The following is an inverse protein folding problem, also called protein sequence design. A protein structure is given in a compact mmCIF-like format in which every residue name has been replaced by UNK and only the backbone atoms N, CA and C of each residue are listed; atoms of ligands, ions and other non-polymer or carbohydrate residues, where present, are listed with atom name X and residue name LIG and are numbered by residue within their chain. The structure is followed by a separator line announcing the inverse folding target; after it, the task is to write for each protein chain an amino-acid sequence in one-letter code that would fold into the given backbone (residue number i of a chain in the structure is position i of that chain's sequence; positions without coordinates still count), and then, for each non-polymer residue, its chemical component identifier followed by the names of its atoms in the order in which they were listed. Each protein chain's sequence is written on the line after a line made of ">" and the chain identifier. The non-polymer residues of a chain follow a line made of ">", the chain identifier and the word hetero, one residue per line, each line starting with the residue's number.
data_IF_982454416412
#
_entry.id   IF_982454416412
#
_cell.length_a   1.000
_cell.length_b   1.000
_cell.length_c   1.000
_cell.angle_alpha   90.00
_cell.angle_beta   90.00
_cell.angle_gamma   90.00
#
_symmetry.space_group_name_H-M   'P 1'
#
loop_
_entity.id
_entity.type
_entity.pdbx_description
1 polymer ?
#
# COMPACT_ATOMS: atom_id res chain seq x y z
N UNK A 1 -6.57 -24.13 -8.33
CA UNK A 1 -7.58 -22.66 -7.79
C UNK A 1 -7.19 -21.31 -8.98
N UNK A 2 -8.26 -20.93 -9.22
CA UNK A 2 -8.81 -19.73 -10.18
C UNK A 2 -7.47 -18.68 -9.38
N UNK A 3 -7.12 -18.11 -10.47
CA UNK A 3 -6.21 -16.91 -9.67
C UNK A 3 -7.01 -15.57 -9.56
N UNK A 4 -6.90 -14.98 -8.62
CA UNK A 4 -7.45 -13.78 -7.80
C UNK A 4 -7.75 -12.43 -9.10
N UNK A 5 -8.36 -11.92 -9.56
CA UNK A 5 -8.16 -10.43 -10.36
C UNK A 5 -8.30 -9.74 -9.43
N UNK A 6 -8.76 -8.54 -9.49
CA UNK A 6 -8.23 -7.24 -8.94
C UNK A 6 -9.83 -7.29 -8.32
N UNK A 7 -10.65 -7.75 -9.64
CA UNK A 7 -12.13 -7.25 -8.74
C UNK A 7 -12.60 -7.50 -7.83
N UNK A 8 -12.85 -6.73 -6.40
CA UNK A 8 -13.01 -7.24 -4.83
C UNK A 8 -11.84 -7.17 -3.64
N UNK A 9 -10.83 -7.27 -4.48
CA UNK A 9 -9.42 -7.08 -3.88
C UNK A 9 -9.52 -5.41 -3.27
N UNK A 10 -9.61 -5.86 -1.47
CA UNK A 10 -9.11 -4.44 -0.81
C UNK A 10 -8.09 -3.91 -0.61
N UNK A 11 -7.98 -2.58 -1.05
CA UNK A 11 -6.37 -2.00 -1.45
C UNK A 11 -6.82 -0.90 -0.35
N UNK A 12 -5.64 -0.77 0.75
CA UNK A 12 -5.86 0.40 1.64
C UNK A 12 -4.48 1.56 0.90
N UNK A 13 -5.06 2.84 0.62
CA UNK A 13 -4.06 3.61 -0.32
C UNK A 13 -4.32 4.99 0.81
N UNK A 14 -2.70 4.77 1.42
CA UNK A 14 -2.30 5.73 1.91
C UNK A 14 -1.66 6.64 1.84
N UNK A 15 -1.86 7.57 1.60
CA UNK A 15 -1.31 9.07 0.93
C UNK A 15 -1.88 10.43 1.36
N UNK A 16 -0.76 11.25 1.87
CA UNK A 16 -1.53 12.87 2.20
C UNK A 16 -1.54 13.51 1.77
N UNK A 17 -1.36 13.68 0.71
CA UNK A 17 -1.35 14.63 -0.27
C UNK A 17 -3.16 14.13 -1.20
N UNK A 18 -4.21 15.17 -0.61
CA UNK A 18 -5.52 14.75 -1.39
C UNK A 18 -5.26 14.46 -2.57
N UNK A 19 -4.80 15.50 -3.82
CA UNK A 19 -5.07 15.01 -4.78
C UNK A 19 -4.61 14.01 -5.60
N UNK A 20 -3.72 13.69 -4.77
CA UNK A 20 -2.87 12.44 -5.14
C UNK A 20 -3.97 11.37 -5.24
N UNK A 21 -4.57 10.93 -3.83
CA UNK A 21 -4.72 9.96 -3.21
C UNK A 21 -6.03 9.93 -3.88
N UNK A 22 -7.13 11.08 -4.48
CA UNK A 22 -8.32 11.19 -4.94
C UNK A 22 -7.96 10.40 -6.32
N UNK A 23 -7.09 11.15 -7.43
CA UNK A 23 -6.65 10.73 -8.63
C UNK A 23 -6.65 8.78 -8.16
N UNK A 24 -5.55 8.34 -7.38
CA UNK A 24 -5.09 6.90 -7.58
C UNK A 24 -6.35 6.09 -7.01
N UNK A 25 -6.60 6.73 -6.05
CA UNK A 25 -8.04 5.88 -5.84
C UNK A 25 -9.39 5.82 -6.88
N UNK A 26 -9.34 6.69 -8.11
CA UNK A 26 -10.03 6.47 -9.35
C UNK A 26 -9.29 5.86 -9.98
N UNK A 27 -8.04 5.67 -10.39
CA UNK A 27 -7.30 4.72 -10.99
C UNK A 27 -7.65 2.89 -10.52
N UNK A 28 -7.34 3.03 -9.52
CA UNK A 28 -7.21 1.47 -8.85
C UNK A 28 -9.32 0.72 -8.86
N UNK A 29 -10.28 1.95 -8.49
CA UNK A 29 -11.16 1.66 -8.71
C UNK A 29 -11.84 1.46 -10.09
N UNK A 30 -11.51 2.23 -10.86
CA UNK A 30 -11.32 1.81 -12.16
C UNK A 30 -11.23 0.41 -12.77
N UNK A 31 -9.84 -0.26 -11.74
CA UNK A 31 -9.34 -1.27 -12.04
C UNK A 31 -10.36 -2.67 -11.18
N UNK A 32 -11.36 -2.32 -10.64
CA UNK A 32 -11.68 -3.05 -10.08
C UNK A 32 -11.93 -3.13 -8.48
N UNK A 33 -10.75 -2.74 -8.17
CA UNK A 33 -10.49 -2.67 -6.81
C UNK A 33 -11.49 -2.31 -5.46
N UNK A 34 -11.63 -2.29 -4.92
CA UNK A 34 -12.56 -1.83 -3.35
C UNK A 34 -11.01 -0.78 -2.94
N UNK A 35 -11.33 0.47 -2.60
CA UNK A 35 -10.07 1.23 -2.07
C UNK A 35 -11.00 1.88 -0.61
N UNK A 36 -9.57 1.45 0.40
CA UNK A 36 -10.10 2.48 1.53
C UNK A 36 -8.77 3.38 1.57
N UNK A 37 -9.10 4.55 1.89
CA UNK A 37 -8.41 5.81 2.07
C UNK A 37 -7.56 5.88 3.18
N UNK A 38 -6.02 6.37 3.67
CA UNK A 38 -5.91 7.05 5.13
C UNK A 38 -4.88 8.11 4.42
N UNK A 39 -4.99 9.40 5.44
CA UNK A 39 -4.29 10.26 5.43
C UNK A 39 -2.68 10.71 5.82
N UNK A 40 -2.64 9.64 6.94
CA UNK A 40 -1.59 9.73 7.72
C UNK A 40 -1.49 7.90 8.25
N UNK A 41 -0.07 7.76 8.77
CA UNK A 41 0.11 6.62 9.66
C UNK A 41 -0.88 5.94 10.41
N UNK A 42 -1.55 6.86 11.29
CA UNK A 42 -2.26 6.50 12.50
C UNK A 42 -3.31 6.11 11.71
N UNK A 43 -4.05 6.68 10.78
CA UNK A 43 -5.42 6.33 10.21
C UNK A 43 -5.20 5.17 9.54
N UNK A 44 -3.74 4.94 8.35
CA UNK A 44 -3.45 3.76 8.46
C UNK A 44 -3.51 2.48 9.09
N UNK A 45 -2.73 2.58 10.29
CA UNK A 45 -2.81 1.25 11.01
C UNK A 45 -4.09 1.07 11.42
N UNK A 46 -5.02 2.06 11.84
CA UNK A 46 -6.18 1.85 12.05
C UNK A 46 -7.14 1.41 11.53
N UNK A 47 -7.45 2.22 10.28
CA UNK A 47 -7.86 1.23 9.00
C UNK A 47 -7.33 -0.21 8.80
N UNK A 48 -6.06 -0.79 8.46
CA UNK A 48 -5.79 -2.00 8.26
C UNK A 48 -6.03 -2.77 9.30
N UNK A 49 -6.08 -2.42 10.71
CA UNK A 49 -6.68 -3.35 11.82
C UNK A 49 -8.78 -3.49 11.84
N UNK A 50 -8.93 -2.28 11.04
CA UNK A 50 -10.86 -2.82 11.07
C UNK A 50 -10.89 -3.37 9.93
N UNK A 51 -10.45 -3.23 8.59
CA UNK A 51 -10.67 -3.71 7.28
C UNK A 51 -10.09 -4.52 6.58
N UNK A 52 -9.09 -4.99 7.31
CA UNK A 52 -8.23 -6.07 6.53
C UNK A 52 -7.86 -5.93 5.45
N UNK A 53 -7.22 -4.78 4.84
CA UNK A 53 -7.26 -4.93 3.64
C UNK A 53 -6.28 -6.04 2.68
N UNK A 54 -6.43 -6.37 1.61
CA UNK A 54 -5.77 -7.48 0.48
C UNK A 54 -4.38 -7.07 0.22
N UNK A 55 -3.87 -5.80 0.19
CA UNK A 55 -3.14 -5.22 -0.01
C UNK A 55 -2.72 -3.47 0.38
N UNK A 56 -1.75 -3.29 0.92
CA UNK A 56 -1.46 -2.08 1.49
C UNK A 56 -0.50 -1.25 0.33
N UNK A 57 -1.11 0.02 -0.11
CA UNK A 57 0.31 1.01 -1.10
C UNK A 57 0.58 1.94 0.18
N UNK A 58 2.01 2.06 0.59
CA UNK A 58 2.03 3.22 2.00
C UNK A 58 3.35 4.07 1.43
N UNK A 59 2.59 5.20 1.51
CA UNK A 59 3.45 6.42 0.78
C UNK A 59 4.76 6.67 2.16
N UNK A 60 5.71 6.63 1.73
CA UNK A 60 7.06 6.78 2.54
C UNK A 60 7.17 7.91 3.39
N UNK A 61 6.83 9.00 3.00
CA UNK A 61 6.82 10.43 3.84
C UNK A 61 5.39 10.89 3.77
N UNK A 62 4.98 10.53 5.43
CA UNK A 62 3.66 10.74 5.89
C UNK A 62 4.12 11.95 6.75
N UNK A 63 2.94 12.28 7.53
CA UNK A 63 2.57 13.24 8.10
C UNK A 63 2.60 12.48 9.67
N UNK A 64 2.76 12.91 10.58
CA UNK A 64 2.82 12.41 11.75
C UNK A 64 3.26 11.51 12.26
N UNK A 65 3.38 10.52 11.47
CA UNK A 65 3.88 8.80 11.21
C UNK A 65 4.30 8.56 10.25
N UNK A 66 5.41 8.24 9.64
CA UNK A 66 5.96 8.06 8.48
C UNK A 66 5.32 6.32 7.87
N UNK A 67 5.61 6.60 6.68
CA UNK A 67 5.47 5.00 6.46
C UNK A 67 6.12 3.87 7.11
N UNK A 68 7.20 4.35 7.23
CA UNK A 68 7.91 2.73 7.92
C UNK A 68 7.94 2.52 9.12
N UNK A 69 7.36 3.44 10.34
CA UNK A 69 6.58 3.23 11.16
C UNK A 69 5.18 3.12 11.38
N UNK A 70 4.94 2.88 10.40
CA UNK A 70 3.31 2.41 10.37
C UNK A 70 3.44 1.44 9.65
N UNK A 71 4.13 0.97 8.86
CA UNK A 71 4.11 -0.47 8.45
C UNK A 71 5.32 -1.38 9.77
N UNK A 72 5.90 -1.00 10.78
CA UNK A 72 5.93 -1.85 11.40
C UNK A 72 4.96 -1.94 12.72
N UNK A 73 4.06 -1.26 12.76
CA UNK A 73 2.84 -1.02 13.62
C UNK A 73 1.92 -2.06 13.27
N UNK A 74 1.54 -2.26 11.67
CA UNK A 74 0.89 -3.09 11.10
C UNK A 74 0.95 -4.47 11.49
N UNK A 75 2.68 -4.81 11.09
CA UNK A 75 3.24 -6.00 10.81
C UNK A 75 3.22 -6.85 12.57
N UNK A 76 2.99 -5.88 13.42
CA UNK A 76 2.81 -6.27 14.93
C UNK A 76 1.36 -6.60 15.20
N UNK A 77 0.35 -6.41 14.06
CA UNK A 77 -0.82 -6.96 14.26
C UNK A 77 -0.90 -8.39 13.67
N UNK A 78 -0.95 -9.40 14.82
CA UNK A 78 -1.03 -11.02 14.04
C UNK A 78 -1.86 -11.43 12.51
N UNK A 79 -2.92 -11.01 12.65
CA UNK A 79 -3.60 -11.33 11.41
C UNK A 79 -3.19 -10.36 10.27
N UNK A 80 -2.20 -9.56 10.47
CA UNK A 80 -1.88 -8.76 9.02
C UNK A 80 -0.25 -8.95 9.29
N UNK A 81 0.02 -9.71 9.77
CA UNK A 81 2.02 -9.95 9.62
C UNK A 81 2.22 -10.46 8.24
N UNK A 82 1.20 -11.20 7.18
CA UNK A 82 1.38 -11.24 6.22
C UNK A 82 0.99 -10.52 4.98
N UNK A 83 -0.05 -9.19 5.46
CA UNK A 83 -0.22 -9.03 4.08
C UNK A 83 0.50 -8.30 4.03
N UNK A 84 0.18 -8.49 1.92
CA UNK A 84 1.29 -7.67 1.22
C UNK A 84 1.61 -5.93 1.20
N UNK A 85 2.43 -5.61 1.64
CA UNK A 85 2.54 -3.47 1.81
C UNK A 85 3.58 -3.20 0.63
N UNK A 86 2.96 -2.11 -0.46
CA UNK A 86 4.01 -1.79 -1.31
C UNK A 86 4.58 -0.16 -0.74
N UNK A 87 5.49 -0.26 -0.70
CA UNK A 87 6.28 1.26 -0.43
C UNK A 87 6.18 1.78 -1.71
N UNK A 88 5.60 3.13 -1.43
CA UNK A 88 5.17 4.08 -2.49
C UNK A 88 5.67 5.35 -2.76
N UNK A 89 7.21 5.76 -3.34
CA UNK A 89 8.06 7.08 -3.34
C UNK A 89 8.58 7.53 -4.41
N UNK A 90 8.86 8.42 -4.18
CA UNK A 90 9.34 9.68 -5.34
C UNK A 90 10.33 9.71 -5.61
N UNK A 91 11.05 9.11 -5.01
CA UNK A 91 12.49 8.39 -5.18
C UNK A 91 12.41 7.12 -5.90
N UNK A 92 14.12 7.07 -6.94
CA UNK A 92 14.69 5.94 -7.34
C UNK A 92 16.11 5.48 -6.79
N UNK A 93 16.46 5.58 -5.50
CA UNK A 93 17.33 5.02 -4.66
C UNK A 93 17.69 4.10 -4.32
N UNK A 94 18.33 3.22 -4.84
CA UNK A 94 18.63 1.89 -4.23
C UNK A 94 18.35 1.83 -2.67
N UNK A 95 19.35 2.66 -2.05
CA UNK A 95 19.27 3.25 -0.91
C UNK A 95 18.07 2.73 -0.01
N UNK A 96 16.83 3.46 -0.31
CA UNK A 96 15.10 3.36 -0.23
C UNK A 96 15.19 1.77 0.14
N UNK A 97 15.43 1.06 -0.87
CA UNK A 97 14.88 -0.37 -1.32
C UNK A 97 15.22 -1.41 0.50
N UNK A 98 16.72 -1.12 0.55
CA UNK A 98 17.01 -1.61 1.42
C UNK A 98 16.48 -1.41 2.79
N UNK A 99 16.32 -0.29 3.14
CA UNK A 99 15.44 0.38 4.42
C UNK A 99 13.99 -0.37 4.18
N UNK A 100 13.32 -0.21 2.88
CA UNK A 100 12.16 -0.63 3.07
C UNK A 100 11.77 -2.27 3.24
N UNK A 101 12.59 -2.59 2.75
CA UNK A 101 12.67 -4.03 2.81
C UNK A 101 12.63 -4.40 4.26
N UNK A 102 13.84 -4.11 5.23
CA UNK A 102 14.67 -3.87 6.94
C UNK A 102 13.13 -3.49 7.29
N UNK A 103 12.18 -2.85 7.07
CA UNK A 103 10.83 -2.33 7.86
C UNK A 103 9.63 -2.93 7.46
N UNK A 104 9.65 -4.32 6.43
CA UNK A 104 8.54 -5.15 6.44
C UNK A 104 8.00 -4.96 4.92
N UNK A 105 8.55 -3.99 4.18
CA UNK A 105 7.44 -3.65 2.83
C UNK A 105 7.93 -5.13 1.76
N UNK A 106 6.90 -5.33 1.02
CA UNK A 106 7.33 -6.38 0.24
C UNK A 106 7.73 -6.01 -1.13
N UNK A 107 7.91 -5.03 -1.35
CA UNK A 107 7.89 -4.29 -2.78
C UNK A 107 7.90 -2.99 -2.92
N UNK A 108 8.51 -2.30 -3.37
CA UNK A 108 8.25 -0.77 -3.76
C UNK A 108 8.05 -0.22 -4.74
N UNK A 109 7.43 1.13 -5.43
CA UNK A 109 7.07 1.27 -6.52
C UNK A 109 7.03 2.89 -6.47
N UNK A 110 7.95 3.48 -7.61
CA UNK A 110 8.24 5.16 -7.69
C UNK A 110 6.95 5.68 -8.34
N UNK A 111 6.96 7.21 -8.20
CA UNK A 111 5.49 8.21 -8.65
C UNK A 111 6.39 8.75 -9.43
N UNK A 112 5.41 8.86 -10.68
CA UNK A 112 3.92 8.62 -11.07
C UNK A 112 4.35 6.71 -10.85
N UNK A 113 2.84 6.81 -10.40
CA UNK A 113 2.22 4.99 -10.62
C UNK A 113 1.94 4.39 -11.70
N UNK A 114 2.23 3.49 -12.42
CA UNK A 114 1.78 3.07 -13.62
C UNK A 114 0.76 2.18 -12.84
N UNK A 115 -0.80 2.24 -13.18
CA UNK A 115 -1.81 1.40 -12.60
C UNK A 115 -1.71 -0.47 -13.21
N UNK A 116 -1.43 -0.13 -14.23
CA UNK A 116 -1.19 -1.24 -15.11
C UNK A 116 -0.50 -2.25 -14.34
N UNK A 117 0.72 -1.67 -13.91
CA UNK A 117 2.01 -2.33 -14.00
C UNK A 117 1.37 -2.60 -12.38
N UNK A 118 1.32 -1.92 -11.51
CA UNK A 118 0.52 -2.15 -10.17
C UNK A 118 -0.20 -3.08 -9.72
N UNK A 119 -1.17 -3.22 -10.90
CA UNK A 119 -2.06 -4.35 -10.93
C UNK A 119 -1.57 -5.57 -10.96
N UNK A 120 -0.32 -5.83 -12.04
CA UNK A 120 0.27 -7.06 -12.07
C UNK A 120 0.63 -7.18 -10.89
N UNK A 121 1.78 -6.61 -10.78
CA UNK A 121 2.69 -6.67 -9.23
C UNK A 121 1.65 -7.06 -8.26
N UNK A 122 0.41 -6.69 -7.87
CA UNK A 122 -0.50 -6.94 -6.72
C UNK A 122 -0.29 -8.38 -7.09
N UNK A 123 -0.92 -8.68 -7.84
CA UNK A 123 -1.51 -9.84 -8.32
C UNK A 123 -0.51 -11.12 -8.06
N UNK A 124 0.52 -10.41 -8.74
CA UNK A 124 2.11 -11.99 -8.17
C UNK A 124 2.18 -11.78 -6.55
N UNK A 125 1.78 -10.53 -5.63
CA UNK A 125 2.07 -10.67 -4.30
C UNK A 125 1.45 -11.47 -4.10
N UNK A 126 -0.46 -11.88 -4.58
CA UNK A 126 -1.49 -12.68 -3.79
C UNK A 126 -1.46 -14.23 -4.27
N UNK A 127 -0.49 -14.50 -5.02
CA UNK A 127 -0.15 -16.07 -5.24
C UNK A 127 0.17 -16.69 -4.43
#
# INVERSE_FOLDING_TARGET
>A
MPQRDSKDLKVLLVEDFEDTRLFMRLELEDQGFIVFEAEDGKVAVDTAIREHPDVILMDLTLPLMDGFAATKLIRQNEQLRNVPIIAVTAHHEDDFRSDAKASGFDAYVTKPIDVNWLKELIAGLLI
#
